data_IF_074934612019
#
_entry.id   IF_074934612019
#
_cell.length_a   1.000
_cell.length_b   1.000
_cell.length_c   1.000
_cell.angle_alpha   90.00
_cell.angle_beta   90.00
_cell.angle_gamma   90.00
#
_symmetry.space_group_name_H-M   'P 1'
#
loop_
_entity.id
_entity.type
_entity.pdbx_description
1 polymer ?
#
# COMPACT_ATOMS: atom_id res chain seq x y z
N UNK A 1 9.58 15.62 -19.51
CA UNK A 1 10.33 14.73 -18.53
C UNK A 1 9.16 13.75 -18.29
N UNK A 2 8.51 13.12 -19.59
CA UNK A 2 7.87 11.87 -19.64
C UNK A 2 7.97 10.73 -20.01
N UNK A 3 9.22 10.66 -20.17
CA UNK A 3 9.84 9.66 -21.55
C UNK A 3 10.80 8.87 -21.28
N UNK A 4 11.30 8.63 -19.65
CA UNK A 4 12.63 8.01 -19.26
C UNK A 4 12.00 7.02 -18.09
N UNK A 5 10.87 6.74 -17.73
CA UNK A 5 9.89 6.14 -17.12
C UNK A 5 9.36 4.91 -17.33
N UNK A 6 8.67 4.64 -18.74
CA UNK A 6 8.36 3.61 -19.34
C UNK A 6 9.58 3.01 -20.13
N UNK A 7 10.94 3.51 -20.13
CA UNK A 7 11.96 3.13 -20.89
C UNK A 7 12.85 1.83 -20.00
N UNK A 8 12.62 3.03 -18.95
CA UNK A 8 13.71 2.22 -17.31
C UNK A 8 12.54 1.13 -17.16
N UNK A 9 11.34 1.21 -16.80
CA UNK A 9 10.41 -0.09 -17.00
C UNK A 9 10.79 -1.20 -17.64
N UNK A 10 10.72 -1.14 -18.73
CA UNK A 10 10.94 -1.87 -19.89
C UNK A 10 12.35 -2.34 -20.05
N UNK A 11 13.98 -1.66 -19.74
CA UNK A 11 14.71 -2.44 -19.42
C UNK A 11 14.93 -3.39 -18.46
N UNK A 12 14.31 -3.09 -17.25
CA UNK A 12 14.08 -3.82 -15.81
C UNK A 12 13.12 -4.97 -15.78
N UNK A 13 12.76 -4.93 -16.18
CA UNK A 13 12.06 -6.16 -17.02
C UNK A 13 12.58 -7.06 -17.59
N UNK A 14 13.24 -6.53 -19.08
CA UNK A 14 13.83 -7.21 -19.75
C UNK A 14 15.01 -8.16 -19.15
N UNK A 15 15.69 -7.27 -18.22
CA UNK A 15 16.79 -7.44 -17.72
C UNK A 15 16.47 -8.52 -16.33
N UNK A 16 15.45 -8.99 -15.81
CA UNK A 16 15.16 -9.93 -14.86
C UNK A 16 14.66 -11.28 -15.81
N UNK A 17 14.15 -11.57 -17.01
CA UNK A 17 13.75 -12.71 -17.33
C UNK A 17 15.15 -12.64 -18.51
N UNK A 18 16.03 -12.12 -19.08
CA UNK A 18 17.22 -13.05 -19.82
C UNK A 18 16.88 -13.36 -21.43
N UNK A 19 16.02 -12.70 -21.61
CA UNK A 19 15.10 -13.36 -23.34
C UNK A 19 14.72 -11.09 -24.07
N UNK A 20 15.62 -11.70 -24.69
CA UNK A 20 15.46 -9.76 -26.14
C UNK A 20 14.23 -10.10 -26.62
N UNK A 21 12.76 -10.49 -26.04
CA UNK A 21 12.03 -10.46 -26.91
C UNK A 21 10.33 -9.64 -26.60
N UNK A 22 10.19 -8.59 -27.34
CA UNK A 22 9.11 -8.45 -26.65
C UNK A 22 7.56 -8.65 -27.38
N UNK A 23 7.03 -9.49 -26.30
CA UNK A 23 5.86 -10.04 -26.74
C UNK A 23 4.73 -9.04 -26.81
N UNK A 24 4.06 -9.14 -28.05
CA UNK A 24 3.25 -7.53 -28.39
C UNK A 24 1.62 -7.19 -27.62
N UNK A 25 1.87 -8.65 -26.65
CA UNK A 25 0.78 -8.36 -25.43
C UNK A 25 1.17 -7.78 -24.16
N UNK A 26 2.51 -7.35 -24.40
CA UNK A 26 2.64 -6.27 -22.81
C UNK A 26 3.17 -5.12 -23.21
N UNK A 27 3.22 -4.91 -24.30
CA UNK A 27 2.70 -2.78 -24.60
C UNK A 27 1.50 -2.67 -24.46
N UNK A 28 0.16 -3.88 -24.49
CA UNK A 28 -1.00 -3.02 -24.35
C UNK A 28 -0.98 -2.75 -23.06
N UNK A 29 -0.81 -3.28 -22.19
CA UNK A 29 -0.87 -3.14 -20.38
C UNK A 29 -0.48 -1.18 -20.09
N UNK A 30 0.91 -1.55 -20.69
CA UNK A 30 1.18 0.00 -20.56
C UNK A 30 0.76 1.47 -21.40
N UNK A 31 0.36 0.65 -23.18
CA UNK A 31 -0.07 1.90 -23.75
C UNK A 31 -1.91 2.41 -22.99
N UNK A 32 -2.39 1.36 -22.48
CA UNK A 32 -3.45 1.75 -21.67
C UNK A 32 -3.49 2.67 -20.27
N UNK A 33 -2.44 2.94 -19.86
CA UNK A 33 -2.14 3.36 -18.80
C UNK A 33 -1.73 5.39 -19.18
N UNK A 34 -1.51 5.39 -20.40
CA UNK A 34 -0.49 6.57 -20.57
C UNK A 34 -1.26 7.62 -22.11
N UNK A 35 -2.05 7.13 -22.44
CA UNK A 35 -3.40 7.21 -23.40
C UNK A 35 -2.02 7.46 -24.88
N UNK A 36 -3.10 7.50 -26.41
CA UNK A 36 -2.18 7.56 -27.50
C UNK A 36 -1.70 9.07 -27.88
N UNK A 37 -0.16 9.16 -27.27
CA UNK A 37 0.35 9.67 -29.03
C UNK A 37 1.97 9.91 -28.48
N UNK A 38 2.52 9.15 -29.25
CA UNK A 38 3.65 9.44 -29.98
C UNK A 38 5.26 8.52 -30.33
N UNK A 39 5.44 8.23 -31.52
CA UNK A 39 6.35 7.37 -32.02
C UNK A 39 7.62 8.04 -30.92
N UNK A 40 8.39 7.73 -30.17
CA UNK A 40 9.62 7.70 -30.13
C UNK A 40 11.03 6.74 -30.02
N UNK A 41 11.50 6.84 -31.41
CA UNK A 41 12.63 6.11 -31.55
C UNK A 41 13.93 6.61 -30.39
N UNK A 42 14.60 5.61 -30.30
CA UNK A 42 15.67 5.42 -28.82
C UNK A 42 16.81 5.26 -29.64
N UNK A 43 17.94 6.36 -29.38
CA UNK A 43 19.05 6.26 -29.49
C UNK A 43 19.83 6.33 -28.26
N UNK A 44 21.27 5.19 -28.10
CA UNK A 44 21.71 5.16 -27.05
C UNK A 44 22.17 6.17 -26.34
N UNK A 45 22.31 6.99 -25.02
CA UNK A 45 22.51 7.66 -24.52
C UNK A 45 23.81 7.46 -23.75
N UNK A 46 25.24 7.57 -24.30
CA UNK A 46 26.29 7.68 -22.97
C UNK A 46 26.23 8.82 -22.29
N UNK A 47 26.34 9.24 -21.18
CA UNK A 47 26.79 10.23 -20.30
C UNK A 47 28.05 10.24 -19.38
N UNK A 48 29.14 11.49 -19.99
CA UNK A 48 30.22 11.55 -19.26
C UNK A 48 30.31 13.09 -18.95
N UNK A 49 30.51 13.00 -17.43
CA UNK A 49 30.45 14.99 -17.45
C UNK A 49 31.89 15.05 -16.33
N UNK A 50 32.97 16.11 -17.06
CA UNK A 50 33.48 16.65 -15.61
C UNK A 50 33.35 17.58 -15.13
N UNK A 51 33.67 18.32 -13.91
CA UNK A 51 34.12 19.31 -13.43
C UNK A 51 32.90 20.69 -12.73
N UNK A 52 33.08 21.43 -11.48
CA UNK A 52 34.23 21.23 -10.32
C UNK A 52 33.64 21.44 -9.47
N UNK A 53 33.94 20.99 -7.78
CA UNK A 53 34.30 21.02 -6.77
C UNK A 53 34.63 19.37 -6.00
N UNK A 54 35.21 19.37 -4.99
CA UNK A 54 35.59 18.43 -4.49
C UNK A 54 34.29 17.82 -3.41
N UNK A 55 33.65 16.92 -2.98
CA UNK A 55 32.97 16.24 -2.51
C UNK A 55 33.46 16.72 -0.86
N UNK A 56 32.82 17.05 -0.07
CA UNK A 56 33.28 16.87 1.69
C UNK A 56 32.22 15.35 2.00
N UNK A 57 33.25 14.15 1.58
CA UNK A 57 32.45 13.21 2.75
C UNK A 57 33.12 12.60 3.86
N UNK A 58 31.88 12.85 4.82
CA UNK A 58 32.39 12.90 6.26
C UNK A 58 31.67 12.06 6.99
N UNK A 59 32.40 10.82 6.56
CA UNK A 59 31.94 9.22 7.94
C UNK A 59 32.03 7.93 7.07
N UNK A 60 32.65 7.07 7.54
CA UNK A 60 32.49 5.59 6.63
C UNK A 60 33.66 5.10 5.80
N UNK A 61 33.78 3.95 5.75
CA UNK A 61 34.58 3.06 4.96
C UNK A 61 34.18 3.33 3.53
N UNK A 62 34.41 3.86 2.78
CA UNK A 62 34.93 3.78 1.05
C UNK A 62 35.86 4.91 1.28
N UNK A 63 36.79 4.46 0.96
CA UNK A 63 38.21 5.04 -0.05
C UNK A 63 38.07 5.72 -1.33
N UNK A 64 38.73 7.12 -1.24
CA UNK A 64 39.47 7.79 -2.74
C UNK A 64 39.08 7.47 -4.07
N UNK A 65 38.64 8.14 -4.54
CA UNK A 65 38.85 8.38 -6.26
C UNK A 65 37.56 8.54 -7.00
N UNK A 66 36.31 9.79 -6.87
CA UNK A 66 35.10 9.70 -7.58
C UNK A 66 34.99 9.58 -8.89
N UNK A 67 34.01 8.26 -8.84
CA UNK A 67 33.09 7.82 -9.33
C UNK A 67 31.81 7.92 -9.13
N UNK A 68 30.67 8.65 -10.31
CA UNK A 68 29.12 8.67 -9.97
C UNK A 68 28.58 7.61 -9.86
N UNK A 69 29.11 6.88 -9.43
CA UNK A 69 28.68 5.46 -9.47
C UNK A 69 29.51 4.75 -8.19
N UNK A 70 28.91 3.81 -7.16
CA UNK A 70 29.10 2.71 -6.01
C UNK A 70 28.34 1.49 -7.31
N UNK A 71 29.59 0.64 -6.93
CA UNK A 71 29.03 -0.98 -7.30
C UNK A 71 29.34 -2.44 -6.58
N UNK A 72 28.68 -2.83 -5.83
CA UNK A 72 29.39 -3.92 -5.08
C UNK A 72 29.34 -4.17 -3.73
N UNK A 73 29.35 -2.64 -2.91
CA UNK A 73 29.61 -2.00 -1.56
C UNK A 73 28.89 -2.31 -0.74
N UNK A 74 29.17 -2.83 0.55
CA UNK A 74 29.35 -2.91 1.98
C UNK A 74 29.43 -1.96 2.87
N UNK A 75 28.55 -0.88 2.97
CA UNK A 75 28.54 0.81 3.97
C UNK A 75 27.69 -0.03 4.73
N UNK A 76 28.76 -0.78 6.20
CA UNK A 76 28.13 -1.23 7.57
C UNK A 76 29.23 -0.15 8.09
N UNK A 77 28.34 0.45 9.59
CA UNK A 77 28.75 0.71 10.45
C UNK A 77 30.30 0.68 11.03
N UNK A 78 31.34 1.57 10.94
CA UNK A 78 32.38 1.48 11.52
C UNK A 78 32.15 2.84 12.96
N UNK A 79 32.05 1.87 14.13
CA UNK A 79 32.34 2.48 15.33
C UNK A 79 33.22 3.92 15.60
N UNK A 80 34.39 3.55 15.03
CA UNK A 80 35.33 4.52 15.21
C UNK A 80 35.29 6.04 14.04
N UNK A 81 34.37 5.35 13.17
CA UNK A 81 33.43 6.99 12.54
C UNK A 81 32.64 7.42 12.64
N UNK A 82 32.67 8.77 13.23
CA UNK A 82 31.17 9.34 13.63
C UNK A 82 30.56 9.76 12.23
N UNK A 83 28.63 9.71 11.76
CA UNK A 83 28.38 10.12 10.71
C UNK A 83 27.46 8.91 10.30
N UNK A 84 27.06 9.84 8.93
CA UNK A 84 26.45 9.09 8.03
C UNK A 84 27.11 8.20 7.23
N UNK A 85 26.68 7.27 6.33
CA UNK A 85 27.79 6.92 5.41
C UNK A 85 27.88 7.39 3.98
N UNK A 86 26.86 8.03 3.63
CA UNK A 86 26.68 8.57 2.81
C UNK A 86 26.11 10.30 2.89
N UNK A 87 26.88 10.97 2.73
CA UNK A 87 26.29 12.71 2.69
C UNK A 87 26.38 13.22 1.50
N UNK A 88 25.40 13.31 0.50
CA UNK A 88 25.51 14.49 -0.62
C UNK A 88 24.32 15.59 -0.93
N UNK A 89 25.43 16.82 -1.50
CA UNK A 89 24.62 18.23 -1.61
C UNK A 89 25.04 18.66 -3.10
N UNK A 90 23.48 18.88 -3.76
CA UNK A 90 23.66 19.46 -5.31
C UNK A 90 24.09 18.31 -6.23
N UNK A 91 24.52 16.84 -6.17
CA UNK A 91 24.93 16.19 -6.82
C UNK A 91 24.28 14.78 -7.20
N UNK A 92 24.38 13.92 -8.01
CA UNK A 92 24.01 13.07 -8.32
C UNK A 92 24.78 11.81 -7.78
N UNK A 93 24.05 10.64 -8.15
CA UNK A 93 25.01 10.14 -7.52
C UNK A 93 23.85 8.01 -8.15
N UNK A 94 24.81 7.06 -8.51
CA UNK A 94 24.36 6.18 -9.03
C UNK A 94 24.89 4.77 -8.14
N UNK A 95 24.08 3.96 -7.41
CA UNK A 95 24.58 2.88 -6.67
C UNK A 95 23.63 1.82 -6.72
N UNK A 96 24.90 0.66 -7.40
CA UNK A 96 24.21 -0.60 -7.80
C UNK A 96 25.10 -2.10 -6.91
N UNK A 97 23.95 -2.82 -6.26
CA UNK A 97 24.43 -4.25 -6.43
C UNK A 97 25.28 -4.13 -4.53
N UNK A 98 24.57 -2.72 -4.20
CA UNK A 98 25.20 -2.56 -2.61
C UNK A 98 24.56 -2.74 -1.29
N UNK A 99 25.36 -2.58 -0.41
CA UNK A 99 24.48 -2.67 1.02
C UNK A 99 24.37 -1.90 1.92
N UNK A 100 23.87 -1.65 2.48
CA UNK A 100 24.09 -0.61 4.24
C UNK A 100 23.23 -1.22 4.91
N UNK A 101 24.15 -1.48 5.80
CA UNK A 101 23.88 -2.47 7.37
C UNK A 101 24.30 -2.19 8.37
N UNK A 102 23.46 -1.79 9.18
CA UNK A 102 23.47 -1.86 10.55
C UNK A 102 24.09 -0.36 11.26
N UNK A 103 23.94 0.89 10.34
CA UNK A 103 24.32 1.99 10.75
C UNK A 103 23.27 2.38 12.12
N UNK A 104 24.12 2.83 12.89
CA UNK A 104 23.23 3.86 14.17
C UNK A 104 23.67 4.67 14.72
N UNK A 105 24.80 5.91 14.09
CA UNK A 105 25.12 7.30 14.58
C UNK A 105 24.72 8.41 14.15
N UNK A 106 23.51 8.50 13.34
CA UNK A 106 23.52 9.47 12.47
C UNK A 106 22.11 9.71 12.85
N UNK A 107 21.55 11.06 11.84
CA UNK A 107 19.86 11.19 11.27
C UNK A 107 19.73 10.20 10.27
N UNK A 108 20.27 9.53 8.93
CA UNK A 108 20.03 8.68 8.64
C UNK A 108 21.64 7.97 7.84
N UNK A 109 21.07 6.71 7.34
CA UNK A 109 22.51 5.97 6.40
C UNK A 109 22.85 6.84 5.33
N UNK A 110 21.63 7.01 4.48
CA UNK A 110 22.31 8.41 3.28
C UNK A 110 21.32 9.49 3.57
N UNK A 111 22.14 10.57 3.49
CA UNK A 111 21.74 12.16 3.55
C UNK A 111 21.82 12.76 2.37
N UNK A 112 21.07 13.10 1.70
CA UNK A 112 20.89 13.98 0.13
C UNK A 112 20.16 14.97 0.54
N UNK A 113 20.90 16.55 -0.20
CA UNK A 113 20.38 17.60 -0.23
C UNK A 113 20.56 17.93 -1.71
N UNK A 114 19.44 18.56 -2.19
CA UNK A 114 18.98 18.90 -3.53
C UNK A 114 19.66 17.98 -4.81
N UNK A 115 19.75 16.63 -4.51
CA UNK A 115 20.52 15.59 -5.15
C UNK A 115 19.34 15.07 -6.01
N UNK A 116 19.86 14.33 -6.85
CA UNK A 116 19.99 13.09 -7.56
C UNK A 116 20.24 11.80 -7.58
N UNK A 117 19.56 10.55 -7.04
CA UNK A 117 19.82 9.58 -6.50
C UNK A 117 19.37 8.39 -7.27
N UNK A 118 19.98 7.23 -8.12
CA UNK A 118 19.64 6.25 -8.52
C UNK A 118 19.84 5.09 -7.72
N UNK A 119 18.97 4.13 -7.19
CA UNK A 119 19.95 2.80 -6.43
C UNK A 119 18.70 1.88 -7.18
N UNK A 120 20.10 0.52 -7.51
CA UNK A 120 19.41 -0.36 -8.46
C UNK A 120 19.79 -1.74 -7.76
N UNK A 121 18.98 -2.50 -6.98
CA UNK A 121 18.93 -3.73 -6.28
C UNK A 121 20.44 -3.46 -5.40
N UNK A 122 19.48 -2.56 -4.56
CA UNK A 122 20.42 -2.14 -3.52
C UNK A 122 19.67 -2.90 -1.73
N UNK A 123 20.71 -3.22 -0.82
CA UNK A 123 19.88 -3.10 0.22
C UNK A 123 20.10 -2.46 1.75
N UNK A 124 19.36 -1.72 1.87
CA UNK A 124 19.50 -1.50 3.29
C UNK A 124 18.64 -2.00 4.59
N UNK A 125 19.64 -2.57 5.34
CA UNK A 125 19.22 -3.34 6.41
C UNK A 125 19.77 -3.09 7.98
N UNK A 126 18.51 -3.32 8.46
CA UNK A 126 18.69 -3.35 10.20
C UNK A 126 19.77 -1.86 10.57
N UNK A 127 19.31 -0.66 9.90
CA UNK A 127 19.93 0.81 10.33
C UNK A 127 18.49 0.79 11.48
N UNK A 128 19.60 1.98 12.57
CA UNK A 128 18.34 2.47 13.22
C UNK A 128 18.64 3.57 13.35
N UNK A 129 18.38 4.90 13.05
CA UNK A 129 19.00 6.49 13.09
C UNK A 129 17.95 6.50 13.40
N UNK A 130 18.50 8.40 13.73
CA UNK A 130 17.41 9.40 14.41
C UNK A 130 16.72 10.04 13.85
N UNK A 131 16.31 10.20 12.39
CA UNK A 131 15.15 10.47 11.68
C UNK A 131 14.92 9.18 10.80
N UNK A 132 15.96 8.99 9.74
CA UNK A 132 15.16 7.58 9.09
C UNK A 132 16.46 6.45 8.66
N UNK A 133 15.50 5.34 9.17
CA UNK A 133 16.78 4.04 9.08
C UNK A 133 17.58 4.36 8.23
N UNK A 134 16.81 4.33 6.85
CA UNK A 134 17.43 4.41 5.73
C UNK A 134 18.03 5.74 4.81
N UNK A 135 16.96 6.12 4.31
CA UNK A 135 17.55 7.23 3.36
C UNK A 135 16.75 8.67 4.13
N UNK A 136 17.19 9.86 4.19
CA UNK A 136 16.76 11.12 4.41
C UNK A 136 17.15 12.07 3.29
N UNK A 137 16.56 12.58 2.48
CA UNK A 137 16.13 13.00 1.21
C UNK A 137 15.45 14.53 1.31
N UNK A 138 16.08 15.93 1.17
CA UNK A 138 15.55 16.90 0.81
C UNK A 138 15.81 17.64 -0.50
N UNK A 139 15.03 17.88 -1.18
CA UNK A 139 14.90 18.24 -2.36
C UNK A 139 15.65 17.30 -3.16
N UNK A 140 15.70 17.60 -4.79
CA UNK A 140 15.89 16.20 -5.82
C UNK A 140 15.17 15.33 -6.01
N UNK A 141 15.79 14.33 -6.45
CA UNK A 141 15.13 12.91 -7.16
C UNK A 141 15.57 11.59 -6.54
N UNK A 142 14.60 10.95 -5.69
CA UNK A 142 15.32 9.63 -5.32
C UNK A 142 14.74 8.50 -6.25
N UNK A 143 15.57 7.72 -7.14
CA UNK A 143 14.67 6.75 -7.72
C UNK A 143 15.62 5.62 -7.29
N UNK A 144 14.25 4.71 -6.95
CA UNK A 144 14.76 3.43 -6.47
C UNK A 144 14.12 2.12 -7.26
N UNK A 145 14.75 1.66 -7.78
CA UNK A 145 14.56 -0.27 -8.87
C UNK A 145 15.00 -1.61 -7.66
N UNK A 146 14.56 -2.55 -7.98
CA UNK A 146 14.73 -4.07 -7.57
C UNK A 146 15.07 -4.25 -6.24
N UNK A 147 15.12 -2.98 -4.99
CA UNK A 147 15.83 -2.70 -3.79
C UNK A 147 15.42 -3.35 -3.13
N UNK A 148 16.00 -4.01 -1.60
CA UNK A 148 15.28 -3.97 -0.56
C UNK A 148 15.53 -2.76 0.87
N UNK A 149 14.32 -2.85 1.52
CA UNK A 149 14.76 -2.00 2.53
C UNK A 149 14.49 -2.85 4.06
N UNK A 150 15.35 -3.39 4.68
CA UNK A 150 14.67 -4.34 5.91
C UNK A 150 14.83 -4.01 7.35
N UNK A 151 13.95 -4.17 8.42
CA UNK A 151 14.22 -3.56 9.79
C UNK A 151 14.80 -2.51 9.41
N UNK A 152 14.37 -1.52 8.83
CA UNK A 152 15.06 -0.12 9.44
C UNK A 152 14.05 0.30 10.03
N UNK A 153 15.35 1.33 11.18
CA UNK A 153 14.25 2.30 12.15
C UNK A 153 14.54 3.80 12.39
N UNK A 154 13.64 4.40 12.25
CA UNK A 154 13.86 5.89 12.28
C UNK A 154 12.57 6.51 13.11
N UNK A 155 13.15 7.87 13.37
CA UNK A 155 12.21 8.29 14.03
C UNK A 155 10.90 9.17 13.15
N UNK A 156 11.11 9.37 11.98
CA UNK A 156 9.69 10.28 11.18
C UNK A 156 9.57 8.81 10.20
N UNK A 157 10.67 7.79 9.70
CA UNK A 157 10.01 7.18 9.12
C UNK A 157 11.04 5.88 8.87
N UNK A 158 10.75 4.71 8.91
CA UNK A 158 11.75 3.42 8.95
C UNK A 158 12.81 3.44 7.93
N UNK A 159 12.54 3.22 6.87
CA UNK A 159 13.58 3.54 5.92
C UNK A 159 13.71 4.86 4.99
N UNK A 160 12.42 5.17 4.45
CA UNK A 160 13.20 6.86 3.59
C UNK A 160 11.76 7.53 4.42
N UNK A 161 12.68 8.73 4.24
CA UNK A 161 11.79 10.40 4.66
C UNK A 161 12.12 11.28 3.76
N UNK A 162 11.50 11.96 3.20
CA UNK A 162 11.57 13.02 2.26
C UNK A 162 10.84 13.84 2.16
N UNK A 163 11.37 15.28 2.40
CA UNK A 163 11.05 16.04 2.84
C UNK A 163 11.48 16.98 1.65
N UNK A 164 10.72 18.29 1.34
CA UNK A 164 11.18 19.48 0.22
C UNK A 164 10.87 19.37 -0.89
N UNK A 165 9.84 19.51 -1.90
CA UNK A 165 9.49 19.05 -3.16
C UNK A 165 10.23 18.25 -3.25
N UNK A 166 10.58 16.85 -2.83
CA UNK A 166 11.39 15.93 -3.54
C UNK A 166 10.41 14.72 -4.20
N UNK A 167 10.94 14.44 -5.37
CA UNK A 167 10.65 13.49 -5.72
C UNK A 167 10.89 12.11 -5.48
N UNK A 168 10.25 11.34 -4.84
CA UNK A 168 10.27 9.42 -4.91
C UNK A 168 9.96 8.69 -5.46
N UNK A 169 10.43 8.08 -6.31
CA UNK A 169 10.04 6.83 -7.51
C UNK A 169 10.88 5.94 -7.13
N UNK A 170 9.86 4.41 -6.58
CA UNK A 170 9.88 3.54 -6.16
C UNK A 170 9.45 2.23 -7.24
N UNK A 171 10.41 1.43 -7.87
CA UNK A 171 9.64 0.27 -8.44
C UNK A 171 10.37 -1.02 -7.95
N UNK A 172 9.72 -2.14 -7.90
CA UNK A 172 10.32 -3.28 -7.96
C UNK A 172 10.74 -3.84 -6.54
N UNK A 173 10.45 -3.13 -5.44
CA UNK A 173 11.39 -3.03 -4.22
C UNK A 173 10.37 -3.35 -3.11
N UNK A 174 10.82 -4.02 -2.28
CA UNK A 174 10.58 -4.48 -1.13
C UNK A 174 10.87 -3.69 0.27
N UNK A 175 9.45 -3.21 0.95
CA UNK A 175 10.01 -2.82 2.69
C UNK A 175 9.64 -3.47 3.13
N UNK A 176 10.59 -4.47 4.18
CA UNK A 176 9.79 -4.98 4.84
C UNK A 176 10.21 -4.67 6.44
N UNK A 177 9.10 -5.07 7.38
CA UNK A 177 9.84 -4.86 9.22
C UNK A 177 10.38 -3.73 9.49
N UNK A 178 10.20 -2.55 8.77
CA UNK A 178 10.67 -1.37 9.37
C UNK A 178 9.83 -0.44 9.87
N UNK A 179 10.24 0.57 10.74
CA UNK A 179 9.96 1.00 11.93
C UNK A 179 9.84 2.41 11.90
N UNK A 180 8.77 3.26 11.81
CA UNK A 180 8.77 4.63 12.19
C UNK A 180 7.48 5.49 13.24
N UNK A 181 7.42 6.67 13.53
CA UNK A 181 6.68 7.70 14.16
C UNK A 181 5.63 7.10 12.85
N UNK A 182 5.93 8.32 11.91
CA UNK A 182 4.56 8.30 11.43
C UNK A 182 4.47 7.54 10.17
N UNK A 183 5.79 6.85 9.34
CA UNK A 183 5.24 6.15 8.53
C UNK A 183 6.78 5.15 8.97
N UNK A 184 5.55 3.76 9.18
CA UNK A 184 6.70 2.52 8.88
C UNK A 184 7.86 2.54 8.42
N UNK A 185 7.07 2.56 6.51
CA UNK A 185 8.68 2.19 5.72
C UNK A 185 8.67 3.81 5.27
N UNK A 186 7.94 4.49 4.79
CA UNK A 186 8.16 6.18 4.02
C UNK A 186 7.62 7.00 4.88
N UNK A 187 7.96 8.19 5.07
CA UNK A 187 7.73 9.03 5.31
C UNK A 187 7.55 10.18 4.13
N UNK A 188 6.85 10.97 3.60
CA UNK A 188 6.68 12.35 2.49
C UNK A 188 5.99 13.71 3.20
N UNK A 189 6.87 14.61 3.70
CA UNK A 189 6.46 15.50 4.21
C UNK A 189 6.16 16.76 2.58
N UNK A 190 5.36 17.91 3.23
CA UNK A 190 4.83 18.85 2.17
C UNK A 190 5.93 19.03 1.27
N UNK A 191 4.84 19.29 -0.09
CA UNK A 191 5.56 19.33 -1.64
C UNK A 191 6.39 18.59 -2.57
N UNK A 192 5.98 17.38 -1.71
CA UNK A 192 6.72 16.09 -2.05
C UNK A 192 5.81 15.59 -2.96
N UNK A 193 6.05 14.41 -3.85
CA UNK A 193 5.64 13.44 -4.48
C UNK A 193 6.02 12.26 -4.37
N UNK A 194 4.93 10.82 -4.52
CA UNK A 194 6.09 9.40 -4.46
C UNK A 194 4.79 8.91 -5.79
N UNK A 195 5.90 7.88 -6.28
CA UNK A 195 5.37 6.76 -6.95
C UNK A 195 6.20 5.33 -6.23
N UNK A 196 4.90 4.87 -6.10
CA UNK A 196 5.23 3.40 -5.58
C UNK A 196 4.58 2.13 -6.55
N UNK A 197 5.62 1.73 -7.44
CA UNK A 197 5.05 0.93 -9.14
C UNK A 197 5.55 -0.74 -8.65
N UNK A 198 4.97 -1.74 -8.64
CA UNK A 198 5.02 -3.57 -8.54
C UNK A 198 5.81 -3.08 -6.92
N UNK A 199 5.50 -2.39 -6.02
CA UNK A 199 6.09 -2.70 -4.60
C UNK A 199 5.66 -3.48 -3.42
N UNK A 200 6.35 -4.27 -2.74
CA UNK A 200 6.04 -5.40 -1.49
C UNK A 200 6.29 -4.15 -0.52
N UNK A 201 5.31 -4.38 0.60
CA UNK A 201 5.23 -3.10 1.69
C UNK A 201 4.88 -4.51 3.11
N UNK A 202 5.45 -4.98 3.60
CA UNK A 202 5.35 -6.46 4.32
C UNK A 202 5.67 -5.96 5.81
N UNK A 203 4.45 -5.85 7.04
CA UNK A 203 5.10 -6.10 8.33
C UNK A 203 5.69 -5.09 8.86
N UNK A 204 5.35 -3.51 8.24
CA UNK A 204 5.48 -2.75 8.50
C UNK A 204 4.92 -1.78 10.05
N UNK A 205 5.98 -0.94 10.74
CA UNK A 205 4.80 -0.29 11.79
C UNK A 205 4.98 0.46 12.09
N UNK A 206 4.35 1.96 12.13
CA UNK A 206 4.11 3.25 12.99
C UNK A 206 3.00 3.18 13.56
N UNK A 207 3.20 4.56 14.53
CA UNK A 207 1.93 5.35 14.84
C UNK A 207 0.69 5.68 14.30
N UNK A 208 0.91 6.17 13.18
CA UNK A 208 0.34 6.35 11.39
C UNK A 208 0.60 5.53 10.47
N UNK A 209 -0.11 5.32 9.63
CA UNK A 209 0.62 5.12 7.96
C UNK A 209 1.80 3.93 8.49
N UNK A 210 1.10 2.40 8.49
CA UNK A 210 1.98 1.53 9.23
C UNK A 210 2.69 0.96 8.33
N UNK A 211 2.77 1.16 6.87
CA UNK A 211 4.11 1.47 6.13
C UNK A 211 3.95 2.65 5.34
N UNK A 212 3.63 3.70 5.34
CA UNK A 212 3.03 5.22 4.69
C UNK A 212 2.71 6.11 4.83
N UNK A 213 3.49 6.93 5.15
CA UNK A 213 2.70 8.15 5.85
C UNK A 213 3.12 9.49 4.93
N UNK A 214 1.88 9.62 4.49
CA UNK A 214 1.68 11.45 3.41
C UNK A 214 0.95 12.58 3.89
N UNK A 215 2.04 13.81 4.06
CA UNK A 215 1.22 14.92 4.54
C UNK A 215 0.59 15.62 3.41
N UNK A 216 0.42 16.97 3.95
CA UNK A 216 -0.68 17.74 3.34
C UNK A 216 -0.01 18.40 2.21
N UNK A 217 -0.20 18.10 0.80
CA UNK A 217 0.27 18.66 -0.24
C UNK A 217 0.94 17.72 -1.11
N UNK A 218 1.58 16.87 -0.78
CA UNK A 218 2.06 15.66 -1.22
C UNK A 218 1.01 14.93 -2.30
N UNK A 219 1.86 14.14 -3.53
CA UNK A 219 0.96 13.70 -4.48
C UNK A 219 1.49 12.47 -4.12
N UNK A 220 0.45 10.60 -4.07
CA UNK A 220 0.79 9.80 -4.37
C UNK A 220 0.09 8.84 -5.02
N UNK A 221 0.76 7.88 -5.96
CA UNK A 221 0.52 6.92 -6.89
C UNK A 221 1.13 5.85 -6.25
N UNK A 222 -0.06 4.88 -6.00
CA UNK A 222 0.53 3.24 -5.75
C UNK A 222 -0.07 2.67 -6.54
N UNK A 223 0.86 1.56 -7.84
CA UNK A 223 0.52 0.85 -9.15
C UNK A 223 0.97 -0.44 -8.99
N UNK A 224 0.01 -1.25 -9.05
CA UNK A 224 0.33 -2.75 -8.50
C UNK A 224 1.24 -3.24 -7.28
N UNK A 225 0.76 -2.34 -6.41
CA UNK A 225 1.87 -2.84 -5.17
C UNK A 225 1.00 -3.60 -4.10
N UNK A 226 1.79 -4.45 -3.44
CA UNK A 226 1.00 -5.10 -2.33
C UNK A 226 1.08 -4.67 -0.71
N UNK A 227 0.52 -4.61 0.01
CA UNK A 227 0.42 -3.91 1.30
C UNK A 227 0.15 -5.32 2.25
N UNK A 228 1.28 -5.51 3.06
CA UNK A 228 0.78 -6.67 3.65
C UNK A 228 0.95 -6.73 5.57
N UNK A 229 0.10 -7.15 6.18
CA UNK A 229 0.73 -7.29 7.56
C UNK A 229 1.19 -5.93 8.16
N UNK A 230 1.19 -4.96 7.61
CA UNK A 230 1.40 -3.30 8.58
C UNK A 230 -0.01 -3.59 9.53
N UNK A 231 1.04 -2.54 10.64
CA UNK A 231 0.81 -1.92 11.86
C UNK A 231 0.25 -0.64 11.95
N UNK A 232 -0.38 -0.17 12.50
CA UNK A 232 -0.14 1.44 13.02
C UNK A 232 -0.87 1.30 14.29
N UNK A 233 -0.71 2.42 15.06
CA UNK A 233 -0.98 2.13 16.82
C UNK A 233 -2.63 3.17 16.34
N UNK A 234 -2.22 4.00 15.89
CA UNK A 234 -3.33 4.52 15.57
C UNK A 234 -4.64 4.68 14.64
N UNK A 235 -3.84 5.20 12.88
CA UNK A 235 -4.64 4.99 12.05
C UNK A 235 -3.92 4.45 10.39
N UNK A 236 -4.63 4.40 9.90
CA UNK A 236 -4.19 3.89 8.30
C UNK A 236 -2.72 2.84 8.48
N UNK A 237 -3.39 1.24 8.60
CA UNK A 237 -2.55 0.00 9.15
C UNK A 237 -1.13 0.28 8.25
N UNK A 238 -1.97 0.43 6.85
CA UNK A 238 -1.00 0.49 5.54
C UNK A 238 -0.91 2.07 5.36
N UNK A 239 -1.49 2.56 4.91
CA UNK A 239 -1.52 4.21 4.15
C UNK A 239 -2.00 5.13 5.44
N UNK A 240 -1.78 5.83 6.04
CA UNK A 240 -2.13 7.16 5.83
C UNK A 240 -1.69 8.88 5.30
N UNK A 241 -2.57 9.27 4.77
CA UNK A 241 -2.98 10.19 3.68
C UNK A 241 -3.37 11.65 4.28
N UNK A 242 -3.17 12.57 3.72
CA UNK A 242 -3.33 13.75 4.59
C UNK A 242 -3.96 15.02 3.20
N UNK A 243 -4.98 15.83 2.97
CA UNK A 243 -5.39 16.65 2.57
C UNK A 243 -4.73 16.58 0.47
N UNK A 244 -4.62 15.69 0.39
CA UNK A 244 -4.15 15.50 -1.45
C UNK A 244 -4.68 14.75 -1.98
N UNK A 245 -4.33 14.76 -3.31
CA UNK A 245 -4.93 13.48 -4.34
C UNK A 245 -4.18 12.30 -4.32
N UNK A 246 -4.74 11.21 -4.52
CA UNK A 246 -3.98 9.58 -4.12
C UNK A 246 -4.45 8.96 -5.64
N UNK A 247 -3.64 7.99 -5.91
CA UNK A 247 -4.13 7.27 -6.94
C UNK A 247 -3.68 5.85 -6.15
N UNK A 248 -4.84 4.22 -6.24
CA UNK A 248 -4.70 3.53 -5.49
C UNK A 248 -5.19 2.18 -7.06
N UNK A 249 -4.24 2.29 -7.37
CA UNK A 249 -4.64 1.00 -9.05
C UNK A 249 -3.92 -0.36 -8.59
N UNK A 250 -4.90 -1.50 -9.06
CA UNK A 250 -4.40 -2.67 -9.13
C UNK A 250 -3.44 -2.91 -7.86
N UNK A 251 -4.08 -2.58 -6.42
CA UNK A 251 -3.56 -2.87 -5.47
C UNK A 251 -3.50 -3.99 -4.57
N UNK A 252 -3.03 -4.64 -4.05
CA UNK A 252 -3.30 -5.31 -2.68
C UNK A 252 -2.89 -4.92 -1.30
N UNK A 253 -4.12 -4.62 -0.66
CA UNK A 253 -3.97 -4.35 1.04
C UNK A 253 -4.93 -5.78 1.61
N UNK A 254 -3.41 -6.55 1.96
CA UNK A 254 -4.31 -7.81 3.27
C UNK A 254 -3.42 -7.98 4.55
N UNK A 255 -4.51 -8.27 5.71
CA UNK A 255 -4.52 -7.89 6.97
C UNK A 255 -3.72 -6.97 7.26
N UNK A 256 -3.84 -5.58 7.28
CA UNK A 256 -3.67 -4.74 7.55
C UNK A 256 -4.28 -4.15 8.77
N UNK A 257 -3.06 -3.67 9.96
CA UNK A 257 -4.59 -3.41 11.11
C UNK A 257 -4.18 -1.90 11.57
N UNK A 258 -5.10 -1.27 12.31
CA UNK A 258 -4.75 0.05 12.97
C UNK A 258 -5.50 -0.43 14.30
N UNK A 259 -4.75 0.51 15.03
CA UNK A 259 -5.68 0.36 16.96
C UNK A 259 -6.98 1.21 16.89
N UNK A 260 -6.85 2.13 16.10
CA UNK A 260 -8.21 3.10 15.90
C UNK A 260 -9.14 3.38 14.45
N UNK A 261 -8.06 3.91 13.63
CA UNK A 261 -9.19 3.82 12.19
C UNK A 261 -8.83 3.12 10.91
N UNK A 262 -9.25 3.16 9.84
CA UNK A 262 -8.22 2.96 8.74
C UNK A 262 -7.56 1.94 8.88
N UNK A 263 -8.16 0.36 9.09
CA UNK A 263 -7.33 -0.74 9.49
C UNK A 263 -5.82 -0.71 7.77
N UNK A 264 -6.54 -0.74 6.75
CA UNK A 264 -5.14 -0.41 5.82
C UNK A 264 -5.00 1.42 5.09
N UNK A 265 -6.11 1.45 4.58
CA UNK A 265 -5.86 3.25 4.27
C UNK A 265 -6.47 4.03 4.71
N UNK A 266 -6.04 5.53 5.01
CA UNK A 266 -6.54 6.53 5.75
C UNK A 266 -6.80 7.97 4.98
N UNK A 267 -7.78 8.05 4.24
CA UNK A 267 -7.84 9.42 3.57
C UNK A 267 -8.21 10.53 4.10
N UNK A 268 -7.72 11.71 4.88
CA UNK A 268 -7.86 12.26 6.03
C UNK A 268 -8.15 13.90 4.76
N UNK A 269 -9.14 14.42 4.45
CA UNK A 269 -9.21 15.58 3.74
C UNK A 269 -8.45 15.21 2.47
N UNK A 270 -8.60 14.29 1.84
CA UNK A 270 -7.80 14.16 0.66
C UNK A 270 -8.99 14.38 -0.93
N UNK A 271 -8.24 14.83 -1.88
CA UNK A 271 -9.19 15.36 -2.55
C UNK A 271 -8.79 14.96 -4.21
N UNK A 272 -9.49 14.48 -5.27
CA UNK A 272 -9.98 13.81 -6.46
C UNK A 272 -9.05 12.46 -6.16
N UNK A 273 -9.46 11.54 -5.09
CA UNK A 273 -8.87 10.20 -4.93
C UNK A 273 -9.11 9.34 -5.81
N UNK A 274 -8.12 8.78 -6.58
CA UNK A 274 -8.92 7.48 -7.06
C UNK A 274 -8.55 5.68 -6.38
N UNK A 275 -9.51 5.14 -6.43
CA UNK A 275 -9.27 3.91 -5.44
C UNK A 275 -9.86 2.59 -6.68
N UNK A 276 -9.01 1.92 -7.35
CA UNK A 276 -9.71 1.49 -8.28
C UNK A 276 -9.32 0.11 -8.93
N UNK A 277 -10.01 -1.00 -9.27
CA UNK A 277 -9.32 -2.28 -9.14
C UNK A 277 -8.47 -3.60 -8.25
N UNK A 278 -8.65 -2.24 -7.13
CA UNK A 278 -8.07 -3.18 -5.88
C UNK A 278 -8.60 -3.81 -4.85
N UNK A 279 -7.69 -4.57 -3.88
CA UNK A 279 -8.42 -5.84 -2.87
C UNK A 279 -8.06 -5.15 -1.74
N UNK A 280 -8.99 -5.59 -0.67
CA UNK A 280 -8.66 -4.87 0.63
C UNK A 280 -9.34 -6.22 1.50
N UNK A 281 -8.68 -7.31 1.74
CA UNK A 281 -8.76 -8.40 2.61
C UNK A 281 -8.36 -8.60 3.75
N UNK A 282 -9.06 -9.03 4.96
CA UNK A 282 -8.91 -9.25 6.01
C UNK A 282 -8.49 -7.83 7.11
N UNK A 283 -8.48 -6.85 6.50
CA UNK A 283 -7.81 -5.85 7.21
C UNK A 283 -8.42 -5.13 8.34
N UNK A 284 -8.38 -4.72 9.56
CA UNK A 284 -8.80 -4.73 10.84
C UNK A 284 -8.45 -3.21 11.81
N UNK A 285 -9.66 -2.84 12.14
CA UNK A 285 -9.43 -1.56 12.92
C UNK A 285 -10.31 -1.46 13.95
N UNK A 286 -9.68 -0.95 15.34
CA UNK A 286 -11.05 -0.97 16.35
C UNK A 286 -12.24 -0.24 15.89
N UNK A 287 -12.49 0.74 15.53
CA UNK A 287 -13.48 1.68 15.80
C UNK A 287 -13.62 2.03 13.74
N UNK A 288 -13.43 2.15 12.58
CA UNK A 288 -13.97 2.77 11.74
C UNK A 288 -12.94 2.58 10.39
N UNK A 289 -13.70 1.93 9.04
CA UNK A 289 -13.49 1.81 8.08
C UNK A 289 -12.10 1.00 7.92
N UNK A 290 -12.34 -0.44 8.32
CA UNK A 290 -10.83 -1.23 8.44
C UNK A 290 -10.29 -1.56 6.95
N UNK A 291 -11.24 -1.58 5.68
CA UNK A 291 -10.73 -1.71 4.72
C UNK A 291 -10.12 0.08 4.47
N UNK A 292 -10.95 1.29 4.32
CA UNK A 292 -10.89 2.37 3.26
C UNK A 292 -11.69 3.36 4.28
N UNK A 293 -10.73 4.11 5.15
CA UNK A 293 -11.40 5.12 5.64
C UNK A 293 -12.07 6.70 4.84
N UNK A 294 -12.63 7.18 4.98
CA UNK A 294 -12.93 8.48 3.94
C UNK A 294 -13.23 9.71 4.33
N UNK A 295 -12.46 10.54 5.44
CA UNK A 295 -12.86 11.77 6.24
C UNK A 295 -12.71 12.96 5.38
N UNK A 296 -13.97 13.45 5.07
CA UNK A 296 -13.80 14.80 3.94
C UNK A 296 -13.40 15.01 3.04
N UNK A 297 -13.19 13.50 2.45
CA UNK A 297 -12.55 13.35 0.90
C UNK A 297 -13.34 13.20 -0.30
N UNK A 298 -13.04 13.56 -0.83
CA UNK A 298 -13.52 13.68 -2.75
C UNK A 298 -13.17 12.22 -3.69
N UNK A 299 -13.69 12.08 -4.36
CA UNK A 299 -13.04 11.32 -5.60
C UNK A 299 -13.56 10.31 -6.46
N UNK A 300 -13.35 8.59 -5.92
CA UNK A 300 -14.12 7.94 -6.72
C UNK A 300 -12.99 6.44 -6.34
N UNK A 301 -14.12 5.18 -5.62
CA UNK A 301 -13.97 4.23 -5.49
C UNK A 301 -14.81 3.41 -6.17
N UNK A 302 -13.61 2.40 -7.53
CA UNK A 302 -14.37 2.04 -8.73
C UNK A 302 -13.69 0.41 -8.73
N UNK A 303 -14.68 -0.27 -9.24
CA UNK A 303 -14.17 -1.71 -9.33
C UNK A 303 -13.20 -2.67 -8.07
N UNK A 304 -13.55 -2.21 -6.73
CA UNK A 304 -12.66 -2.77 -6.02
C UNK A 304 -13.22 -3.81 -5.11
N UNK A 305 -12.35 -4.55 -4.84
CA UNK A 305 -12.99 -5.87 -3.86
C UNK A 305 -13.07 -6.20 -2.14
N UNK A 306 -13.90 -6.15 -1.69
CA UNK A 306 -13.70 -5.88 0.31
C UNK A 306 -14.18 -7.34 0.61
N UNK A 307 -13.10 -7.86 1.47
CA UNK A 307 -13.29 -9.38 1.70
C UNK A 307 -12.71 -9.52 3.53
N UNK A 308 -14.14 -9.69 3.84
CA UNK A 308 -13.85 -10.27 5.76
C UNK A 308 -13.11 -8.95 6.22
N UNK A 309 -13.03 -7.85 5.89
CA UNK A 309 -13.01 -6.69 6.90
C UNK A 309 -13.70 -6.61 8.12
N UNK A 310 -12.84 -5.82 9.18
CA UNK A 310 -13.49 -6.03 10.39
C UNK A 310 -13.06 -4.57 11.43
N UNK A 311 -14.11 -4.08 11.53
CA UNK A 311 -14.30 -2.60 12.76
C UNK A 311 -15.47 -2.34 13.40
N UNK A 312 -15.89 -1.55 14.08
CA UNK A 312 -17.11 -1.24 14.24
C UNK A 312 -18.22 -0.43 13.69
N UNK A 313 -18.02 0.19 12.64
CA UNK A 313 -18.46 0.54 11.36
C UNK A 313 -17.89 0.92 10.22
N UNK A 314 -19.12 0.71 9.16
CA UNK A 314 -18.36 0.42 7.83
C UNK A 314 -17.31 -0.51 7.48
N UNK A 315 -17.08 -1.48 7.71
CA UNK A 315 -15.81 -2.08 8.10
C UNK A 315 -15.19 -2.42 6.71
N UNK A 316 -15.83 -2.27 5.64
CA UNK A 316 -15.07 -2.66 4.40
C UNK A 316 -14.81 -1.16 4.38
N UNK A 317 -15.78 0.23 3.81
CA UNK A 317 -15.88 1.54 3.73
C UNK A 317 -15.83 2.52 4.76
N UNK A 318 -15.63 2.94 5.61
CA UNK A 318 -16.16 4.46 6.30
C UNK A 318 -16.36 6.05 5.84
N UNK A 319 -17.44 6.63 5.01
CA UNK A 319 -17.27 7.58 4.50
C UNK A 319 -18.03 8.77 5.57
N UNK A 320 -17.18 9.36 6.07
CA UNK A 320 -17.78 11.19 6.94
C UNK A 320 -17.10 12.43 6.24
N UNK A 321 -18.22 12.99 6.06
CA UNK A 321 -18.02 14.39 5.22
C UNK A 321 -17.97 13.82 3.96
N UNK A 322 -17.58 12.79 3.15
CA UNK A 322 -16.85 12.47 1.74
C UNK A 322 -18.24 12.51 0.88
N UNK A 323 -17.80 13.02 -0.28
CA UNK A 323 -18.85 12.83 -1.28
C UNK A 323 -18.26 11.85 -2.04
N UNK A 324 -17.18 11.23 -2.34
CA UNK A 324 -16.93 10.33 -2.92
C UNK A 324 -17.61 9.33 -3.35
N UNK A 325 -17.71 8.95 -5.03
CA UNK A 325 -18.54 7.91 -5.83
C UNK A 325 -17.72 6.17 -5.36
N UNK A 326 -19.03 5.44 -5.25
CA UNK A 326 -18.72 4.08 -4.57
C UNK A 326 -19.19 3.46 -6.06
N UNK A 327 -18.50 2.96 -6.61
CA UNK A 327 -18.59 2.22 -8.37
C UNK A 327 -18.34 0.84 -8.42
N UNK A 328 -19.14 -0.36 -8.84
CA UNK A 328 -19.17 -1.36 -9.43
C UNK A 328 -17.90 -2.52 -8.43
N UNK A 329 -18.09 -1.93 -7.39
CA UNK A 329 -17.55 -2.92 -6.15
C UNK A 329 -18.00 -3.71 -5.89
N UNK A 330 -16.87 -5.26 -4.91
CA UNK A 330 -17.79 -6.24 -4.21
C UNK A 330 -17.51 -6.50 -2.86
N UNK A 331 -18.43 -6.16 -2.35
CA UNK A 331 -18.48 -6.36 -0.33
C UNK A 331 -18.47 -7.59 -0.26
N UNK A 332 -17.71 -8.32 0.61
CA UNK A 332 -18.18 -10.33 0.31
C UNK A 332 -17.75 -10.36 2.29
N UNK A 333 -18.63 -10.73 3.02
CA UNK A 333 -18.17 -10.70 4.57
C UNK A 333 -17.89 -9.87 5.15
N UNK A 334 -17.85 -8.78 4.78
CA UNK A 334 -17.31 -7.69 6.08
C UNK A 334 -18.29 -7.87 7.57
N UNK A 335 -18.07 -7.47 8.24
CA UNK A 335 -18.54 -7.34 9.24
C UNK A 335 -18.18 -6.02 10.73
N UNK A 336 -19.54 -5.31 10.61
CA UNK A 336 -19.13 -4.75 11.34
C UNK A 336 -19.76 -4.32 12.78
N UNK A 337 -19.30 -4.37 13.98
CA UNK A 337 -19.84 -4.63 15.17
C UNK A 337 -20.83 -3.83 15.65
N UNK A 338 -21.16 -2.93 15.29
CA UNK A 338 -22.62 -1.78 14.97
C UNK A 338 -23.25 -1.73 13.65
N UNK A 339 -22.41 -0.67 12.46
CA UNK A 339 -23.49 -0.19 11.61
C UNK A 339 -22.74 0.00 10.04
N UNK A 340 -23.28 -0.76 9.58
CA UNK A 340 -22.90 -0.42 8.05
C UNK A 340 -21.75 -1.83 7.67
N UNK A 341 -22.51 -2.90 7.58
CA UNK A 341 -21.34 -4.18 7.64
C UNK A 341 -20.11 -4.08 6.85
N UNK A 342 -20.89 -3.83 5.32
CA UNK A 342 -19.59 -2.84 4.79
C UNK A 342 -19.28 -1.56 4.68
N UNK A 343 -20.29 -0.88 4.15
CA UNK A 343 -20.32 0.46 3.96
C UNK A 343 -21.27 1.40 4.97
N UNK A 344 -20.42 2.11 5.71
CA UNK A 344 -21.04 3.58 6.31
C UNK A 344 -20.82 4.95 5.70
N UNK A 345 -21.72 5.76 5.67
CA UNK A 345 -21.85 6.79 5.11
C UNK A 345 -22.55 7.62 6.31
N UNK A 346 -21.55 9.41 6.49
CA UNK A 346 -22.25 10.31 7.81
C UNK A 346 -22.35 11.45 6.55
N UNK A 347 -23.25 12.25 7.15
CA UNK A 347 -23.18 13.72 6.99
C UNK A 347 -22.29 14.30 5.70
N UNK A 348 -22.79 14.80 4.66
CA UNK A 348 -22.49 15.31 3.58
C UNK A 348 -23.32 16.64 3.23
N UNK A 349 -22.64 17.76 2.28
CA UNK A 349 -23.88 18.79 1.25
C UNK A 349 -24.02 18.19 0.17
N UNK A 350 -23.03 17.33 -0.33
CA UNK A 350 -23.31 17.20 -1.70
C UNK A 350 -23.54 16.17 -1.79
N UNK A 351 -24.19 15.76 -3.77
CA UNK A 351 -24.82 14.29 -3.96
C UNK A 351 -23.59 13.47 -4.00
N UNK A 352 -23.92 11.93 -3.71
CA UNK A 352 -22.86 11.35 -4.08
C UNK A 352 -23.10 9.65 -3.94
N UNK A 353 -22.71 8.78 -4.56
CA UNK A 353 -23.42 7.73 -5.49
C UNK A 353 -22.76 6.15 -4.74
N UNK A 354 -23.72 5.31 -4.50
CA UNK A 354 -23.44 4.05 -4.82
C UNK A 354 -24.26 3.09 -5.82
N UNK A 355 -23.16 2.57 -6.70
CA UNK A 355 -24.40 1.73 -7.97
C UNK A 355 -23.14 0.73 -8.51
N UNK A 356 -23.93 -0.04 -9.26
CA UNK A 356 -23.41 -1.07 -9.98
C UNK A 356 -22.79 -2.30 -8.50
N UNK A 357 -22.88 -1.91 -7.63
CA UNK A 357 -21.86 -2.93 -6.77
C UNK A 357 -22.57 -4.01 -5.73
N UNK A 358 -22.14 -5.16 -5.72
CA UNK A 358 -22.45 -6.37 -4.95
C UNK A 358 -21.91 -6.77 -3.47
N UNK A 359 -22.92 -6.55 -2.95
CA UNK A 359 -22.98 -6.63 -1.32
C UNK A 359 -23.66 -8.14 -1.01
N UNK A 360 -22.61 -9.41 -0.42
CA UNK A 360 -22.69 -10.58 -0.68
C UNK A 360 -22.53 -10.99 0.81
N UNK A 361 -23.58 -11.08 2.08
CA UNK A 361 -23.10 -12.01 3.40
C UNK A 361 -22.32 -10.76 4.25
N UNK A 362 -22.66 -9.47 4.24
CA UNK A 362 -22.35 -8.61 5.64
C UNK A 362 -23.10 -8.27 6.22
N UNK A 363 -22.19 -8.41 7.71
CA UNK A 363 -22.97 -8.26 8.99
C UNK A 363 -22.93 -7.24 9.63
N UNK A 364 -23.37 -6.62 10.41
CA UNK A 364 -23.65 -5.34 11.50
C UNK A 364 -24.94 -5.92 12.71
N UNK A 365 -24.01 -5.72 13.55
CA UNK A 365 -24.38 -5.82 15.11
C UNK A 365 -25.69 -5.14 15.18
N UNK A 366 -26.01 -3.94 14.32
CA UNK A 366 -27.04 -3.07 15.09
C UNK A 366 -27.77 -2.82 13.93
N UNK A 367 -27.23 -2.05 12.80
CA UNK A 367 -27.84 -1.42 11.89
C UNK A 367 -27.43 -1.69 10.49
N UNK A 368 -28.15 -2.00 9.23
CA UNK A 368 -27.66 -1.63 7.68
C UNK A 368 -26.74 -2.67 7.86
N UNK A 369 -26.84 -4.01 7.35
CA UNK A 369 -25.66 -5.45 7.06
C UNK A 369 -24.98 -5.16 5.80
N UNK A 370 -25.62 -4.14 4.79
CA UNK A 370 -24.18 -3.96 3.96
C UNK A 370 -24.16 -2.19 4.14
N UNK A 371 -25.16 -1.66 3.74
CA UNK A 371 -25.26 -0.19 4.03
C UNK A 371 -25.76 0.38 4.79
N UNK A 372 -25.08 1.34 5.89
CA UNK A 372 -25.74 2.24 6.54
C UNK A 372 -25.61 3.91 6.28
N UNK A 373 -26.41 4.37 6.15
CA UNK A 373 -26.12 5.95 6.00
C UNK A 373 -27.37 6.48 7.15
N UNK A 374 -26.52 7.20 7.27
CA UNK A 374 -27.23 8.39 8.27
C UNK A 374 -27.84 9.95 7.49
N UNK A 375 -27.48 9.80 6.60
CA UNK A 375 -28.08 11.23 5.27
C UNK A 375 -27.85 11.03 4.00
N UNK A 376 -29.05 10.54 3.76
CA UNK A 376 -28.39 10.56 1.96
C UNK A 376 -28.81 12.49 1.35
N UNK A 377 -27.76 12.68 1.45
CA UNK A 377 -27.93 13.95 0.45
C UNK A 377 -28.67 14.18 -0.77
N UNK A 378 -29.69 15.44 -0.79
CA UNK A 378 -30.31 15.77 -1.81
C UNK A 378 -29.57 15.39 -3.01
N UNK A 379 -30.00 14.56 -4.26
CA UNK A 379 -29.62 13.96 -5.25
C UNK A 379 -28.77 12.61 -5.23
N UNK A 380 -28.16 12.38 -3.89
CA UNK A 380 -27.46 11.15 -3.35
C UNK A 380 -28.62 10.15 -4.09
N UNK A 381 -27.29 8.91 -4.70
CA UNK A 381 -28.70 7.57 -4.86
C UNK A 381 -27.31 6.71 -4.19
N UNK A 382 -28.06 5.34 -3.98
CA UNK A 382 -27.87 3.72 -3.63
C UNK A 382 -28.77 3.46 -4.75
N UNK A 383 -28.10 2.93 -5.96
CA UNK A 383 -28.99 2.22 -6.93
C UNK A 383 -28.51 1.66 -8.02
N UNK A 384 -28.94 0.26 -8.24
CA UNK A 384 -28.14 -0.37 -9.32
C UNK A 384 -27.47 -1.46 -8.75
N UNK A 385 -27.88 -2.09 -7.49
CA UNK A 385 -26.90 -2.64 -6.67
C UNK A 385 -27.53 -3.94 -6.25
N UNK A 386 -26.57 -5.18 -5.71
CA UNK A 386 -27.03 -6.10 -6.02
C UNK A 386 -26.65 -6.57 -3.95
N UNK A 387 -28.29 -6.74 -3.17
CA UNK A 387 -28.28 -7.07 -1.86
C UNK A 387 -28.32 -8.60 -1.59
N UNK A 388 -27.53 -9.63 -1.22
CA UNK A 388 -27.78 -10.75 -1.18
C UNK A 388 -26.74 -10.96 0.64
N UNK A 389 -27.87 -11.87 1.08
CA UNK A 389 -27.47 -12.52 2.64
C UNK A 389 -26.92 -11.88 3.99
N UNK A 390 -26.94 -10.51 3.43
CA UNK A 390 -26.64 -9.45 4.41
C UNK A 390 -27.44 -9.54 5.51
N UNK A 391 -27.09 -9.35 6.81
CA UNK A 391 -27.67 -9.31 7.82
C UNK A 391 -27.20 -8.32 8.92
N UNK A 392 -28.65 -7.83 9.95
CA UNK A 392 -28.96 -6.88 10.77
C UNK A 392 -29.97 -7.05 11.44
N UNK A 393 -29.92 -6.75 13.04
CA UNK A 393 -30.78 -6.50 13.56
C UNK A 393 -31.80 -5.44 13.06
N UNK A 394 -31.99 -4.42 12.42
CA UNK A 394 -32.70 -3.35 11.94
C UNK A 394 -31.64 -3.10 10.62
N UNK A 395 -32.72 -2.99 10.01
CA UNK A 395 -32.19 -2.40 8.76
C UNK A 395 -31.50 -2.94 7.36
N UNK A 396 -31.67 -5.20 7.79
CA UNK A 396 -31.54 -5.77 7.08
C UNK A 396 -29.97 -5.51 6.53
N UNK A 397 -30.44 -5.20 4.94
CA UNK A 397 -29.34 -4.72 4.21
C UNK A 397 -28.54 -3.43 3.97
N UNK A 398 -29.87 -2.83 3.60
CA UNK A 398 -30.01 -0.72 4.00
C UNK A 398 -30.71 -0.65 4.95
N UNK A 399 -29.81 0.41 5.33
CA UNK A 399 -30.58 1.25 6.32
C UNK A 399 -29.92 2.93 6.38
N UNK A 400 -30.86 4.09 5.98
CA UNK A 400 -31.29 5.00 5.90
C UNK A 400 -32.08 6.08 7.02
N UNK A 401 -31.33 6.74 7.86
CA UNK A 401 -31.53 7.25 8.99
C UNK A 401 -32.76 8.57 9.34
N UNK A 402 -32.67 9.08 8.16
CA UNK A 402 -33.82 10.11 7.88
C UNK A 402 -35.47 9.21 7.52
N UNK A 403 -35.18 8.21 7.20
CA UNK A 403 -36.26 7.82 6.55
C UNK A 403 -36.96 6.12 7.18
N UNK A 404 -36.49 5.70 7.87
CA UNK A 404 -36.12 4.57 8.44
C UNK A 404 -36.73 3.66 7.46
N UNK A 405 -36.42 3.75 6.19
CA UNK A 405 -37.27 2.91 4.97
C UNK A 405 -36.34 2.60 4.30
N UNK A 406 -36.67 1.16 4.45
CA UNK A 406 -35.83 0.04 3.41
C UNK A 406 -35.92 -0.03 1.57
N UNK A 407 -34.59 1.00 1.24
CA UNK A 407 -34.64 0.87 -0.29
C UNK A 407 -34.68 -0.55 -0.39
N UNK A 408 -35.34 -1.27 -1.43
CA UNK A 408 -34.46 -2.29 -1.97
C UNK A 408 -34.22 -1.85 -3.58
N UNK A 409 -32.68 -1.75 -3.55
CA UNK A 409 -32.54 -2.41 -4.96
C UNK A 409 -32.50 -3.66 -5.64
N UNK A 410 -33.02 -3.91 -7.32
CA UNK A 410 -33.39 -5.04 -7.60
C UNK A 410 -31.63 -6.17 -7.33
N UNK A 411 -32.54 -6.71 -6.57
CA UNK A 411 -31.52 -8.19 -6.51
C UNK A 411 -31.61 -8.72 -7.86
N UNK A 412 -30.75 -8.44 -9.26
CA UNK A 412 -30.39 -9.85 -9.83
C UNK A 412 -28.95 -10.24 -9.53
N UNK A 413 -29.24 -11.48 -9.58
CA UNK A 413 -28.29 -12.07 -8.39
C UNK A 413 -26.70 -12.58 -9.32
N UNK A 414 -25.83 -13.00 -8.74
CA UNK A 414 -24.86 -13.69 -9.57
C UNK A 414 -24.94 -14.87 -9.48
N UNK A 415 -24.42 -15.81 -10.41
CA UNK A 415 -23.76 -17.17 -10.31
C UNK A 415 -22.73 -17.75 -9.47
N UNK A 416 -22.81 -19.08 -8.73
CA UNK A 416 -21.64 -19.48 -7.95
C UNK A 416 -20.09 -19.19 -8.37
N UNK A 417 -20.15 -19.39 -10.28
CA UNK A 417 -18.84 -18.88 -10.98
C UNK A 417 -18.12 -17.32 -10.32
N UNK A 418 -19.43 -16.73 -10.05
CA UNK A 418 -18.56 -15.04 -9.87
C UNK A 418 -17.82 -15.26 -8.57
N UNK A 419 -17.96 -16.32 -7.90
CA UNK A 419 -17.77 -16.08 -6.55
C UNK A 419 -16.24 -16.38 -6.25
N UNK A 420 -16.16 -17.79 -7.35
CA UNK A 420 -14.95 -18.64 -7.48
C UNK A 420 -13.57 -17.77 -8.32
N UNK A 421 -14.25 -16.70 -9.24
CA UNK A 421 -13.00 -15.97 -9.73
C UNK A 421 -12.31 -14.79 -8.97
N UNK A 422 -12.64 -14.77 -7.74
CA UNK A 422 -12.17 -14.25 -7.06
C UNK A 422 -10.90 -14.84 -5.97
N UNK A 423 -10.20 -15.86 -7.24
CA UNK A 423 -8.69 -15.90 -6.61
C UNK A 423 -8.01 -14.95 -6.49
N UNK A 424 -7.21 -15.39 -5.21
CA UNK A 424 -5.83 -14.63 -4.46
C UNK A 424 -4.85 -15.06 -5.27
N UNK A 425 -4.26 -14.09 -6.15
CA UNK A 425 -2.98 -14.60 -7.01
C UNK A 425 -2.12 -13.72 -6.07
N UNK A 426 -1.79 -14.37 -5.05
CA UNK A 426 -0.37 -14.49 -4.33
C UNK A 426 0.13 -15.39 -4.70
N UNK A 427 1.15 -15.13 -5.37
CA UNK A 427 1.98 -16.80 -5.64
C UNK A 427 2.75 -16.92 -4.65
N UNK A 428 2.24 -18.29 -3.87
CA UNK A 428 2.86 -18.16 -2.14
C UNK A 428 2.27 -18.98 -1.65
N UNK A 429 2.44 -20.39 -1.69
CA UNK A 429 1.85 -21.37 -0.82
C UNK A 429 0.29 -21.28 0.15
N UNK A 430 -0.47 -21.77 -0.17
CA UNK A 430 -1.73 -22.15 0.38
C UNK A 430 -1.67 -22.64 1.46
N UNK A 431 -2.27 -22.14 2.67
CA UNK A 431 -2.73 -23.09 3.90
C UNK A 431 -4.58 -22.84 3.77
N UNK A 432 -5.05 -23.98 2.92
CA UNK A 432 -6.58 -24.29 3.15
C UNK A 432 -6.96 -23.37 4.89
N UNK A 433 -7.77 -22.29 4.82
CA UNK A 433 -8.32 -21.58 5.96
C UNK A 433 -10.10 -22.42 6.15
N UNK A 434 -9.55 -23.26 7.21
CA UNK A 434 -11.31 -23.35 7.74
C UNK A 434 -11.46 -22.70 8.65
N UNK A 435 -11.98 -22.86 9.32
CA UNK A 435 -13.37 -22.09 10.68
C UNK A 435 -12.53 -21.71 11.49
N UNK A 436 -11.77 -20.80 11.32
CA UNK A 436 -11.41 -20.23 13.14
C UNK A 436 -12.38 -19.33 13.65
N UNK A 437 -13.27 -19.90 14.44
CA UNK A 437 -14.15 -19.44 15.45
C UNK A 437 -13.48 -19.48 16.81
N UNK A 438 -13.71 -18.28 17.26
CA UNK A 438 -13.14 -17.81 18.40
C UNK A 438 -13.74 -18.76 19.81
N UNK A 439 -12.84 -19.90 19.98
CA UNK A 439 -13.10 -20.44 21.57
C UNK A 439 -11.62 -20.43 22.10
N UNK A 440 -11.02 -19.81 23.06
CA UNK A 440 -9.61 -19.71 24.15
C UNK A 440 -10.39 -20.59 24.91
N UNK A 441 -10.19 -21.49 25.19
CA UNK A 441 -9.93 -22.12 26.67
C UNK A 441 -8.99 -23.68 26.49
N UNK A 442 -7.92 -23.69 27.23
CA UNK A 442 -7.03 -24.45 27.47
C UNK A 442 -6.95 -25.84 26.85
N UNK A 443 -5.69 -26.15 26.28
CA UNK A 443 -5.35 -27.36 26.68
C UNK A 443 -3.98 -27.89 25.47
N UNK A 444 -2.52 -28.26 25.47
CA UNK A 444 -1.79 -29.00 25.55
C UNK A 444 -1.95 -28.92 23.63
N UNK A 445 -0.25 -28.99 23.58
CA UNK A 445 -0.02 -29.16 21.91
C UNK A 445 -0.08 -30.75 21.53
N UNK A 446 0.36 -31.22 21.05
CA UNK A 446 0.94 -33.01 20.05
C UNK A 446 0.72 -32.48 18.91
N UNK A 447 2.15 -32.32 18.22
CA UNK A 447 2.00 -32.36 16.84
C UNK A 447 2.25 -34.41 16.61
N UNK A 448 1.37 -34.46 15.32
CA UNK A 448 1.80 -35.96 15.08
C UNK A 448 2.23 -35.73 13.17
N UNK A 449 3.43 -35.80 12.68
CA UNK A 449 3.66 -35.85 11.39
C UNK A 449 2.61 -37.27 10.65
N UNK A 450 2.19 -36.56 9.21
CA UNK A 450 1.32 -37.85 8.33
C UNK A 450 2.37 -37.73 7.07
N UNK A 451 3.71 -38.39 7.26
CA UNK A 451 4.11 -38.76 5.85
C UNK A 451 5.15 -39.94 6.39
N UNK A 452 4.63 -40.76 6.78
CA UNK A 452 5.43 -42.35 7.23
C UNK A 452 4.83 -43.22 6.62
N UNK A 453 4.71 -43.65 5.47
CA UNK A 453 4.44 -44.92 4.47
C UNK A 453 4.68 -46.24 4.77
N UNK A 454 3.74 -47.20 5.20
CA UNK A 454 3.95 -48.69 4.53
C UNK A 454 2.91 -49.27 4.41
N UNK A 455 2.61 -49.91 3.16
CA UNK A 455 1.82 -51.07 2.91
C UNK A 455 3.19 -52.28 3.27
N UNK A 456 2.91 -53.40 3.70
CA UNK A 456 1.58 -54.06 2.76
C UNK A 456 1.34 -55.14 4.27
N UNK A 457 0.34 -56.37 4.04
CA UNK A 457 0.17 -57.72 4.04
C UNK A 457 -1.16 -57.80 4.24
N UNK A 458 -1.95 -58.99 3.39
CA UNK A 458 -3.49 -59.54 3.58
C UNK A 458 -3.29 -60.46 4.77
N UNK A 459 -4.18 -60.80 4.75
CA UNK A 459 -4.99 -62.43 5.62
C UNK A 459 -6.34 -62.20 5.59
N UNK A 460 -6.72 -63.36 4.56
CA UNK A 460 -8.58 -63.89 4.61
C UNK A 460 -8.91 -63.49 5.68
N UNK A 461 -10.81 -63.73 5.65
CA UNK A 461 -11.85 -63.87 6.34
C UNK A 461 -13.07 -64.37 5.65
#
# INVERSE_FOLDING_TARGET
MRTIFPCVLACAYLCSRGSAEILETDLGALQAVFGENETATAAPVSIVCEGPTLPQITGGPAVAGYAPTFTGVNFAQDPSLPGTAIKLSGQDLVIVHSSFTGNSQAPATLVLYESNVTLYNTTFANNQQSEAGGISITGGTLQILASNFEANQGRQAGAINAVNDTIVEVVHTSFSGNKGLQGGAIGVAPGGTLYAVDCDFNSNEAQNGGAVYIQEGVKAWYVSSTFEDNAAQTSGGAVYQEATGGVYKACNFTANAAGQNAGAVMLNRAKSVVVQNSYFVGNRAVKEGSGLEMNSATGAVVNNTFVRNKSQKGSAIFQSGSNANISGCYFLKNYASQDGGAVYRSSTSAPNYVSGCKFLYNEAAQHGGAIYDQELPTGGKIAGNLFQGNQAPQGLSVMLREAGTMVSTTNKGLTASDVLSVTYQNQGSAASYEDYENTASSGTRDYADPNGGSTPVSTAG
#
